data_IF_481290258661
#
_entry.id   IF_481290258661
#
_cell.length_a   1.000
_cell.length_b   1.000
_cell.length_c   1.000
_cell.angle_alpha   90.00
_cell.angle_beta   90.00
_cell.angle_gamma   90.00
#
_symmetry.space_group_name_H-M   'P 1'
#
loop_
_entity.id
_entity.type
_entity.pdbx_description
1 polymer ?
#
# COMPACT_ATOMS: atom_id res chain seq x y z
N UNK A 1 -11.59 37.11 26.17
CA UNK A 1 -11.13 35.88 25.39
C UNK A 1 -12.80 35.31 25.03
N UNK A 2 -13.39 35.26 24.40
CA UNK A 2 -14.98 35.16 24.18
C UNK A 2 -15.26 33.89 23.57
N UNK A 3 -15.67 32.99 25.00
CA UNK A 3 -16.19 31.39 24.93
C UNK A 3 -17.01 30.81 24.17
N UNK A 4 -17.80 31.86 23.23
CA UNK A 4 -18.18 31.64 22.17
C UNK A 4 -17.34 30.93 20.46
N UNK A 5 -16.78 31.60 20.28
CA UNK A 5 -15.03 31.20 19.57
C UNK A 5 -14.08 29.90 19.79
N UNK A 6 -14.14 30.45 21.33
CA UNK A 6 -13.33 29.05 21.37
C UNK A 6 -13.76 27.83 20.80
N UNK A 7 -15.43 27.60 21.60
CA UNK A 7 -15.97 26.44 21.28
C UNK A 7 -16.16 26.00 19.65
N UNK A 8 -16.31 27.14 18.97
CA UNK A 8 -16.60 27.18 17.85
C UNK A 8 -15.12 26.63 16.79
N UNK A 9 -14.10 27.06 17.37
CA UNK A 9 -12.86 26.54 17.12
C UNK A 9 -12.34 25.09 17.70
N UNK A 10 -12.66 24.99 19.11
CA UNK A 10 -12.74 23.21 18.93
C UNK A 10 -13.45 22.12 18.10
N UNK A 11 -14.95 22.96 17.86
CA UNK A 11 -15.55 22.28 17.00
C UNK A 11 -15.19 21.71 15.55
N UNK A 12 -14.43 22.81 14.98
CA UNK A 12 -14.07 22.62 13.65
C UNK A 12 -12.59 22.08 13.36
N UNK A 13 -11.62 21.95 14.71
CA UNK A 13 -10.35 21.03 15.18
C UNK A 13 -11.06 19.88 14.82
N UNK A 14 -11.58 19.32 15.69
CA UNK A 14 -12.49 18.31 15.71
C UNK A 14 -12.90 17.48 14.76
N UNK A 15 -13.69 18.33 13.56
CA UNK A 15 -14.14 18.34 12.68
C UNK A 15 -13.13 17.65 11.06
N UNK A 16 -12.14 18.55 11.41
CA UNK A 16 -10.77 18.63 10.18
C UNK A 16 -10.23 17.65 11.23
N UNK A 17 -9.59 16.93 12.32
CA UNK A 17 -9.04 15.90 13.13
C UNK A 17 -9.97 14.83 12.28
N UNK A 18 -11.22 14.51 12.46
CA UNK A 18 -11.83 13.16 11.84
C UNK A 18 -11.80 13.16 10.28
N UNK A 19 -11.67 14.08 9.81
CA UNK A 19 -11.23 14.13 8.28
C UNK A 19 -10.15 13.84 8.03
N UNK A 20 -9.20 14.00 8.36
CA UNK A 20 -7.73 13.68 8.32
C UNK A 20 -7.39 12.56 8.60
N UNK A 21 -8.48 12.05 9.84
CA UNK A 21 -8.15 10.32 10.16
C UNK A 21 -8.72 9.70 8.85
N UNK A 22 -9.94 9.99 8.91
CA UNK A 22 -10.70 8.99 7.66
C UNK A 22 -9.74 8.70 5.87
N UNK A 23 -9.34 10.02 6.24
CA UNK A 23 -8.57 10.76 4.93
C UNK A 23 -7.32 9.10 4.52
N UNK A 24 -6.70 9.70 5.66
CA UNK A 24 -5.62 9.00 6.36
C UNK A 24 -5.64 7.23 6.04
N UNK A 25 -6.51 6.68 6.33
CA UNK A 25 -6.83 5.37 6.19
C UNK A 25 -7.47 5.06 5.15
N UNK A 26 -8.22 5.37 4.17
CA UNK A 26 -8.86 4.93 2.99
C UNK A 26 -7.44 5.11 2.63
N UNK A 27 -6.28 5.87 2.03
CA UNK A 27 -5.21 5.48 1.60
C UNK A 27 -4.42 4.75 2.25
N UNK A 28 -4.03 4.87 3.57
CA UNK A 28 -3.18 3.34 4.08
C UNK A 28 -4.05 2.17 2.91
N UNK A 29 -5.96 2.01 3.30
CA UNK A 29 -6.01 0.84 2.54
C UNK A 29 -5.59 1.02 1.06
N UNK A 30 -5.75 1.66 0.38
CA UNK A 30 -5.43 1.75 -0.78
C UNK A 30 -4.21 0.87 -1.02
N UNK A 31 -3.24 1.62 -0.01
CA UNK A 31 -1.39 0.82 -0.13
C UNK A 31 -1.70 -0.01 -0.06
N UNK A 32 -2.45 -1.07 0.66
CA UNK A 32 -2.20 -2.29 0.60
C UNK A 32 -2.95 -3.19 0.03
N UNK A 33 -3.97 -2.77 -1.33
CA UNK A 33 -4.13 -3.29 -2.57
C UNK A 33 -3.65 -3.37 -3.84
N UNK A 34 -2.66 -2.19 -3.93
CA UNK A 34 -1.98 -2.64 -4.96
C UNK A 34 -1.29 -3.32 -5.14
N UNK A 35 -1.92 -4.77 -6.18
CA UNK A 35 -0.83 -5.35 -6.47
C UNK A 35 0.77 -5.52 -6.60
N UNK A 36 1.70 -5.74 -5.64
CA UNK A 36 2.93 -5.34 -5.71
C UNK A 36 3.74 -5.97 -6.92
N UNK A 37 3.59 -5.30 -8.36
CA UNK A 37 4.61 -5.92 -9.08
C UNK A 37 6.21 -6.23 -8.57
N UNK A 38 6.64 -7.74 -8.99
CA UNK A 38 7.70 -8.08 -8.73
C UNK A 38 8.63 -8.08 -9.74
N UNK A 39 9.52 -7.96 -10.37
CA UNK A 39 10.70 -9.17 -10.60
C UNK A 39 11.33 -10.35 -10.33
N UNK A 40 11.56 -11.22 -11.15
CA UNK A 40 11.78 -12.67 -10.83
C UNK A 40 12.76 -12.15 -9.94
N UNK A 41 13.97 -11.51 -10.19
CA UNK A 41 15.26 -10.93 -9.54
C UNK A 41 14.90 -10.15 -7.89
N UNK A 42 13.72 -9.27 -7.51
CA UNK A 42 13.19 -8.75 -6.50
C UNK A 42 12.79 -9.75 -5.57
N UNK A 43 11.96 -10.67 -6.46
CA UNK A 43 11.75 -11.87 -5.52
C UNK A 43 12.43 -12.54 -4.15
N UNK A 44 13.90 -12.77 -5.05
CA UNK A 44 14.87 -13.46 -4.49
C UNK A 44 16.14 -12.69 -3.66
N UNK A 45 16.26 -10.84 -3.83
CA UNK A 45 17.11 -10.36 -3.86
C UNK A 45 15.98 -9.23 -2.94
N UNK A 46 14.98 -9.11 -2.61
CA UNK A 46 14.31 -8.08 -1.98
C UNK A 46 13.95 -6.80 -2.60
N UNK A 47 12.50 -6.06 -2.91
CA UNK A 47 12.50 -4.61 -3.81
C UNK A 47 13.57 -4.19 -3.66
N UNK A 48 13.93 -3.56 -4.27
CA UNK A 48 14.89 -2.76 -4.70
C UNK A 48 14.38 -1.54 -3.86
N UNK A 49 13.98 -0.89 -3.84
CA UNK A 49 13.44 0.48 -3.06
C UNK A 49 12.91 0.10 -1.52
N UNK A 50 12.10 -1.27 -0.81
CA UNK A 50 11.76 -1.33 0.62
C UNK A 50 12.71 -2.05 0.77
N UNK A 51 14.22 -3.54 0.40
CA UNK A 51 14.54 -4.25 0.59
C UNK A 51 13.47 -5.54 1.45
N UNK A 52 12.35 -5.39 1.02
CA UNK A 52 11.69 -6.31 1.72
C UNK A 52 11.29 -7.55 0.92
N UNK A 53 11.41 -8.42 1.57
CA UNK A 53 10.94 -9.87 0.90
C UNK A 53 9.34 -9.91 0.50
N UNK A 54 8.71 -10.58 -0.33
CA UNK A 54 7.53 -11.04 -0.61
C UNK A 54 6.96 -12.38 0.46
N UNK A 55 6.19 -12.15 1.29
CA UNK A 55 6.07 -13.06 2.40
C UNK A 55 5.38 -14.32 1.63
N UNK A 56 5.37 -15.23 1.91
CA UNK A 56 4.66 -16.54 1.88
C UNK A 56 3.27 -16.36 2.18
N UNK A 57 2.54 -16.28 1.08
CA UNK A 57 1.46 -16.69 0.49
C UNK A 57 0.48 -14.92 0.45
N UNK A 58 1.19 -14.52 0.27
CA UNK A 58 1.06 -12.89 -0.58
C UNK A 58 0.90 -13.00 -1.72
N UNK A 59 -0.60 -12.37 -1.94
CA UNK A 59 -0.48 -11.97 -3.84
C UNK A 59 0.14 -11.13 -3.95
N UNK A 60 0.73 -11.62 -5.24
CA UNK A 60 1.61 -10.84 -5.84
C UNK A 60 1.77 -10.78 -7.38
N UNK A 61 2.19 -9.85 -8.51
CA UNK A 61 1.93 -10.26 -9.54
C UNK A 61 3.60 -9.86 -10.01
N UNK A 62 4.22 -11.10 -11.35
CA UNK A 62 5.46 -11.02 -11.05
C UNK A 62 5.48 -10.71 -12.78
N UNK A 63 6.16 -9.48 -12.81
CA UNK A 63 6.63 -9.52 -14.87
C UNK A 63 7.71 -10.12 -14.90
N UNK A 64 8.18 -10.35 -15.79
CA UNK A 64 9.99 -10.94 -16.57
C UNK A 64 9.73 -11.35 -17.81
N UNK A 65 10.71 -12.13 -18.27
CA UNK A 65 11.10 -12.65 -19.21
C UNK A 65 10.76 -14.26 -19.23
N UNK A 66 10.19 -14.83 -20.19
CA UNK A 66 9.83 -16.15 -20.23
C UNK A 66 11.43 -16.80 -21.19
N UNK A 67 12.05 -17.74 -20.31
CA UNK A 67 13.34 -18.46 -20.73
C UNK A 67 12.22 -19.46 -21.73
N UNK A 68 13.52 -19.35 -23.01
CA UNK A 68 13.40 -20.68 -24.35
C UNK A 68 13.41 -21.77 -23.57
N UNK A 69 12.08 -22.78 -23.35
CA UNK A 69 12.20 -23.88 -22.91
C UNK A 69 11.74 -24.35 -21.52
N UNK A 70 11.20 -23.27 -20.93
CA UNK A 70 10.91 -23.13 -19.51
C UNK A 70 9.25 -23.72 -19.51
N UNK A 71 8.45 -23.14 -20.55
CA UNK A 71 7.22 -23.33 -20.54
C UNK A 71 6.70 -25.23 -20.63
N UNK A 72 6.69 -25.66 -19.81
CA UNK A 72 5.86 -27.05 -19.78
C UNK A 72 4.52 -27.22 -19.19
N UNK A 73 3.45 -27.37 -19.95
CA UNK A 73 1.88 -27.52 -19.76
C UNK A 73 2.29 -29.18 -19.54
N UNK A 74 0.66 -29.54 -18.97
CA UNK A 74 0.29 -31.02 -18.60
C UNK A 74 -0.48 -31.58 -20.00
N UNK A 75 -0.50 -32.25 -20.55
CA UNK A 75 -0.90 -33.02 -21.30
C UNK A 75 -2.37 -33.28 -21.23
#
# INVERSE_FOLDING_TARGET
>A
MNLRRKNRLWVVCAVLAGLALTTALVLYALRANIDLFYTPGEILYGKRETQQLPAVGQRLRVGGMVMPGSVRRDP
#
